data_IF_003893117808
#
_entry.id   IF_003893117808
#
_cell.length_a   1.000
_cell.length_b   1.000
_cell.length_c   1.000
_cell.angle_alpha   90.00
_cell.angle_beta   90.00
_cell.angle_gamma   90.00
#
_symmetry.space_group_name_H-M   'P 1'
#
loop_
_entity.id
_entity.type
_entity.pdbx_description
1 polymer ?
#
# COMPACT_ATOMS: atom_id res chain seq x y z
N UNK A 1 82.65 -23.54 -2.46
CA UNK A 1 81.64 -23.08 -1.89
C UNK A 1 80.51 -22.70 -3.32
N UNK A 2 80.06 -23.75 -3.60
CA UNK A 2 78.89 -23.70 -4.68
C UNK A 2 77.75 -23.98 -4.03
N UNK A 3 77.13 -22.25 -4.16
CA UNK A 3 75.70 -22.65 -3.87
C UNK A 3 74.71 -22.98 -4.68
N UNK A 4 74.04 -23.82 -5.34
CA UNK A 4 73.09 -24.04 -6.44
C UNK A 4 71.64 -23.95 -5.63
N UNK A 5 70.92 -23.19 -5.32
CA UNK A 5 69.51 -22.89 -4.86
C UNK A 5 68.66 -24.08 -5.41
N UNK A 6 67.81 -24.84 -4.91
CA UNK A 6 66.94 -25.57 -4.58
C UNK A 6 65.47 -25.36 -5.72
N UNK A 7 65.11 -25.86 -6.77
CA UNK A 7 64.00 -25.37 -7.58
C UNK A 7 62.65 -25.97 -6.55
N UNK A 8 61.83 -25.46 -5.74
CA UNK A 8 61.12 -25.34 -5.97
C UNK A 8 59.92 -26.06 -6.81
N UNK A 9 59.67 -27.09 -6.11
CA UNK A 9 58.27 -27.93 -7.14
C UNK A 9 57.35 -27.21 -7.06
N UNK A 10 56.29 -26.47 -7.31
CA UNK A 10 55.03 -25.99 -7.22
C UNK A 10 53.85 -27.13 -7.51
N UNK A 11 53.32 -27.58 -6.69
CA UNK A 11 52.69 -29.02 -7.03
C UNK A 11 50.82 -28.11 -7.45
N UNK A 12 50.82 -28.48 -8.42
CA UNK A 12 49.15 -28.09 -8.76
C UNK A 12 48.20 -28.62 -8.61
N UNK A 13 47.41 -28.09 -7.46
CA UNK A 13 46.51 -28.96 -6.65
C UNK A 13 45.26 -29.10 -8.05
N UNK A 14 44.99 -30.10 -8.82
CA UNK A 14 44.16 -30.53 -9.46
C UNK A 14 42.47 -30.21 -9.02
N UNK A 15 41.69 -29.03 -9.14
CA UNK A 15 40.44 -28.73 -8.71
C UNK A 15 39.76 -29.59 -9.14
N UNK A 16 39.14 -30.36 -8.31
CA UNK A 16 37.93 -31.63 -8.87
C UNK A 16 36.90 -31.08 -8.81
N UNK A 17 35.74 -30.85 -10.06
CA UNK A 17 34.87 -30.25 -10.20
C UNK A 17 33.68 -30.98 -9.28
N UNK A 18 32.59 -30.16 -8.09
CA UNK A 18 31.60 -30.57 -7.08
C UNK A 18 30.61 -30.98 -7.98
N UNK A 19 31.06 -31.59 -8.75
CA UNK A 19 29.31 -32.15 -9.64
C UNK A 19 28.87 -33.42 -9.26
N UNK A 20 28.59 -33.18 -7.81
CA UNK A 20 27.43 -34.12 -6.89
C UNK A 20 26.30 -33.62 -6.90
N UNK A 21 26.46 -32.17 -6.51
CA UNK A 21 25.05 -31.67 -6.08
C UNK A 21 23.89 -30.96 -7.21
N UNK A 22 23.54 -32.82 -7.85
CA UNK A 22 22.23 -32.30 -8.65
C UNK A 22 21.16 -31.92 -8.24
N UNK A 23 21.38 -31.02 -7.46
CA UNK A 23 19.82 -30.20 -7.16
C UNK A 23 18.56 -30.86 -6.60
N UNK A 24 17.57 -31.51 -6.82
CA UNK A 24 16.28 -31.88 -6.59
C UNK A 24 16.03 -33.60 -6.71
N UNK A 25 17.26 -34.10 -5.95
CA UNK A 25 18.07 -35.67 -6.19
C UNK A 25 18.99 -35.89 -4.59
N UNK A 26 19.80 -35.09 -4.30
CA UNK A 26 20.57 -35.24 -3.35
C UNK A 26 21.73 -36.12 -3.71
N UNK A 27 22.57 -36.31 -2.82
CA UNK A 27 24.37 -36.35 -3.32
C UNK A 27 23.75 -37.83 -4.63
N UNK A 28 24.34 -37.72 -5.35
CA UNK A 28 24.09 -38.49 -6.37
C UNK A 28 25.09 -39.58 -6.15
N UNK A 29 24.86 -40.85 -5.73
CA UNK A 29 26.10 -41.81 -4.63
C UNK A 29 25.21 -42.08 -3.21
N UNK A 30 24.13 -43.23 -3.44
CA UNK A 30 23.19 -43.20 -2.54
C UNK A 30 24.12 -45.07 -2.07
N UNK A 31 24.60 -45.09 -0.78
CA UNK A 31 25.60 -46.21 -0.07
C UNK A 31 24.31 -47.51 -0.03
N UNK A 32 23.23 -47.49 -0.90
CA UNK A 32 22.80 -48.74 -1.38
C UNK A 32 23.72 -50.22 -1.46
N UNK A 33 24.76 -50.11 -1.84
CA UNK A 33 25.54 -51.08 -2.36
C UNK A 33 26.06 -51.52 -1.13
N UNK A 34 26.56 -50.79 0.07
CA UNK A 34 26.58 -51.56 1.35
C UNK A 34 25.65 -52.12 2.12
N UNK A 35 24.39 -51.34 1.76
CA UNK A 35 22.91 -51.88 2.16
C UNK A 35 22.52 -53.09 1.44
N UNK A 36 22.60 -52.87 0.24
CA UNK A 36 21.91 -54.75 -0.08
C UNK A 36 23.55 -55.78 0.07
N UNK A 37 24.33 -55.88 0.16
CA UNK A 37 24.79 -56.91 1.17
C UNK A 37 24.32 -57.38 2.71
N UNK A 38 23.59 -56.55 2.80
CA UNK A 38 23.13 -56.97 4.12
C UNK A 38 21.14 -57.76 3.67
N UNK A 39 20.57 -58.01 2.34
CA UNK A 39 19.60 -57.98 2.31
C UNK A 39 19.57 -59.53 1.85
N UNK A 40 18.35 -60.03 2.35
CA UNK A 40 18.09 -61.46 2.61
C UNK A 40 17.21 -61.65 1.17
N UNK A 41 16.92 -63.02 1.39
CA UNK A 41 15.98 -63.63 0.02
C UNK A 41 14.03 -62.93 0.28
N UNK A 42 14.17 -62.32 1.06
CA UNK A 42 12.80 -61.70 1.44
C UNK A 42 12.97 -60.33 0.72
N UNK A 43 14.01 -59.48 1.11
CA UNK A 43 14.26 -57.97 0.60
C UNK A 43 14.33 -58.15 -1.12
N UNK A 44 14.87 -59.36 -1.72
CA UNK A 44 15.00 -59.47 -3.10
C UNK A 44 13.80 -59.67 -3.85
N UNK A 45 12.62 -60.39 -3.11
CA UNK A 45 10.97 -60.36 -3.37
C UNK A 45 10.50 -59.44 -3.39
N UNK A 46 10.79 -58.44 -2.22
CA UNK A 46 10.46 -57.15 -2.15
C UNK A 46 10.39 -56.20 -3.10
N UNK A 47 11.63 -56.48 -3.33
CA UNK A 47 12.24 -55.31 -4.37
C UNK A 47 11.24 -55.78 -6.19
N UNK A 48 11.23 -56.90 -6.43
CA UNK A 48 10.76 -57.65 -7.53
C UNK A 48 9.11 -57.37 -7.20
N UNK A 49 8.33 -57.46 -5.95
CA UNK A 49 7.13 -56.77 -6.02
C UNK A 49 6.92 -54.54 -5.97
N UNK A 50 7.71 -54.53 -5.84
CA UNK A 50 7.65 -53.21 -6.17
C UNK A 50 7.72 -52.99 -7.01
N UNK A 51 8.88 -53.18 -8.05
CA UNK A 51 9.47 -52.95 -9.55
C UNK A 51 7.87 -53.37 -10.54
N UNK A 52 7.86 -54.58 -9.92
CA UNK A 52 6.63 -54.72 -10.87
C UNK A 52 5.20 -53.77 -10.53
N UNK A 53 5.42 -53.25 -9.44
CA UNK A 53 4.48 -52.26 -9.37
C UNK A 53 4.85 -51.02 -9.98
N UNK A 54 5.72 -50.34 -10.04
CA UNK A 54 5.96 -49.40 -10.72
C UNK A 54 5.96 -49.34 -12.49
N UNK A 55 6.43 -51.02 -12.87
CA UNK A 55 6.56 -51.23 -14.52
C UNK A 55 4.63 -51.01 -14.35
N UNK A 56 3.78 -51.67 -13.45
CA UNK A 56 2.32 -51.58 -13.90
C UNK A 56 1.98 -50.32 -13.72
N UNK A 57 2.10 -49.69 -12.99
CA UNK A 57 1.96 -48.08 -13.10
C UNK A 57 2.43 -47.10 -14.55
N UNK A 58 3.65 -47.71 -14.76
CA UNK A 58 4.31 -46.88 -16.17
C UNK A 58 3.36 -47.66 -17.26
N UNK A 59 2.97 -49.18 -17.18
CA UNK A 59 2.59 -49.91 -18.40
C UNK A 59 1.45 -48.38 -19.28
N UNK A 60 0.23 -48.15 -18.00
CA UNK A 60 -0.23 -47.27 -19.40
C UNK A 60 -0.26 -46.13 -20.49
N UNK A 61 0.94 -45.55 -20.39
CA UNK A 61 1.87 -43.92 -20.58
C UNK A 61 2.63 -44.67 -21.39
N UNK A 62 3.85 -45.68 -21.00
CA UNK A 62 5.81 -45.85 -21.39
C UNK A 62 5.25 -45.98 -23.05
N UNK A 63 4.72 -46.58 -23.73
CA UNK A 63 4.98 -46.59 -24.99
C UNK A 63 4.57 -45.13 -25.59
N UNK A 64 3.51 -44.27 -25.02
CA UNK A 64 3.62 -42.92 -25.81
C UNK A 64 4.83 -42.10 -25.47
N UNK A 65 5.07 -41.99 -23.79
CA UNK A 65 6.19 -41.34 -23.53
C UNK A 65 7.49 -41.85 -24.04
N UNK A 66 7.77 -43.48 -24.39
CA UNK A 66 8.92 -43.63 -25.02
C UNK A 66 9.00 -42.83 -26.20
N UNK A 67 8.14 -43.32 -27.38
CA UNK A 67 7.80 -42.53 -28.47
C UNK A 67 8.38 -41.16 -28.42
N UNK A 68 7.68 -40.43 -27.60
CA UNK A 68 7.93 -38.75 -27.37
C UNK A 68 9.32 -38.66 -27.18
N UNK A 69 10.18 -39.40 -26.10
CA UNK A 69 11.69 -39.30 -25.88
C UNK A 69 12.09 -39.78 -26.49
N UNK A 70 12.33 -40.93 -27.42
CA UNK A 70 12.57 -41.50 -28.80
C UNK A 70 12.47 -40.48 -29.49
N UNK A 71 11.41 -39.61 -29.82
CA UNK A 71 11.42 -38.72 -31.26
C UNK A 71 12.12 -37.30 -30.78
N UNK A 72 12.02 -36.91 -29.75
CA UNK A 72 12.58 -35.75 -29.28
C UNK A 72 14.41 -36.24 -28.79
N UNK A 73 14.96 -37.20 -28.64
CA UNK A 73 16.08 -37.55 -28.46
C UNK A 73 16.84 -37.57 -30.10
N UNK A 74 15.77 -38.08 -30.92
CA UNK A 74 16.72 -37.89 -32.42
C UNK A 74 16.59 -36.49 -32.83
N UNK A 75 15.75 -36.03 -32.64
CA UNK A 75 15.41 -34.45 -33.52
C UNK A 75 16.78 -33.96 -32.78
N UNK A 76 16.97 -33.73 -31.20
CA UNK A 76 17.76 -33.39 -30.86
C UNK A 76 19.56 -33.98 -31.21
N UNK A 77 19.38 -34.96 -31.14
CA UNK A 77 20.48 -35.56 -32.28
C UNK A 77 21.05 -35.20 -33.40
N UNK A 78 19.62 -34.98 -34.58
CA UNK A 78 20.14 -34.33 -35.62
C UNK A 78 20.06 -33.12 -36.19
N UNK A 79 19.76 -32.58 -34.45
CA UNK A 79 20.16 -30.61 -34.77
C UNK A 79 21.20 -30.65 -34.23
N UNK A 80 22.19 -31.35 -33.12
CA UNK A 80 23.14 -31.18 -32.61
C UNK A 80 23.73 -32.66 -32.24
N UNK A 81 24.57 -33.19 -33.26
CA UNK A 81 25.32 -34.48 -33.11
C UNK A 81 26.47 -34.17 -32.05
N UNK A 82 26.42 -35.31 -31.25
CA UNK A 82 28.20 -35.24 -30.69
C UNK A 82 29.14 -35.23 -31.50
N UNK A 83 30.08 -34.54 -31.00
CA UNK A 83 31.87 -34.42 -32.09
C UNK A 83 32.01 -35.76 -31.85
N UNK A 84 32.01 -37.24 -30.88
CA UNK A 84 32.47 -38.04 -31.45
C UNK A 84 31.83 -38.60 -32.33
N UNK A 85 30.64 -38.45 -32.71
CA UNK A 85 29.64 -39.05 -33.90
C UNK A 85 29.87 -38.82 -35.28
N UNK A 86 30.12 -37.16 -34.72
CA UNK A 86 30.51 -36.45 -36.82
C UNK A 86 31.55 -37.18 -37.42
N UNK A 87 32.49 -37.19 -36.35
CA UNK A 87 33.62 -37.61 -36.78
C UNK A 87 34.19 -39.02 -37.10
N UNK A 88 33.08 -39.99 -36.51
CA UNK A 88 33.20 -41.80 -36.36
C UNK A 88 33.40 -41.62 -38.22
N UNK A 89 32.61 -41.33 -39.11
CA UNK A 89 32.71 -41.54 -40.40
C UNK A 89 33.88 -41.15 -40.97
N UNK A 90 34.91 -40.09 -40.48
CA UNK A 90 35.78 -39.42 -41.29
C UNK A 90 37.26 -40.31 -40.64
N UNK A 91 37.18 -40.84 -39.70
CA UNK A 91 38.27 -41.39 -39.18
C UNK A 91 38.35 -43.16 -40.09
N UNK A 92 37.16 -44.28 -40.31
CA UNK A 92 37.24 -45.33 -40.80
C UNK A 92 37.81 -45.11 -42.53
N UNK A 93 37.95 -43.84 -42.92
CA UNK A 93 38.31 -43.70 -44.08
C UNK A 93 39.41 -42.88 -44.80
N UNK A 94 40.10 -42.59 -43.99
CA UNK A 94 41.37 -41.67 -44.00
C UNK A 94 42.36 -42.35 -42.98
N UNK A 95 43.31 -43.11 -43.31
CA UNK A 95 44.57 -44.08 -43.66
C UNK A 95 45.09 -43.68 -44.61
N UNK A 96 45.98 -42.05 -45.29
CA UNK A 96 46.45 -42.01 -45.79
C UNK A 96 47.74 -41.34 -45.87
N UNK A 97 49.07 -41.96 -45.68
CA UNK A 97 50.49 -41.71 -45.76
C UNK A 97 50.90 -40.43 -45.18
N UNK A 98 50.07 -39.74 -45.67
CA UNK A 98 50.38 -38.20 -46.09
C UNK A 98 50.31 -37.30 -44.87
N UNK A 99 49.47 -37.65 -44.46
CA UNK A 99 48.86 -36.68 -43.17
C UNK A 99 50.54 -36.82 -41.49
N UNK A 100 51.44 -37.42 -41.76
CA UNK A 100 52.20 -37.51 -40.60
C UNK A 100 53.45 -36.76 -41.26
N UNK A 101 53.10 -36.13 -42.04
CA UNK A 101 54.48 -34.99 -42.78
C UNK A 101 54.28 -33.38 -42.76
N UNK A 102 53.00 -33.07 -42.10
CA UNK A 102 52.61 -31.69 -42.10
C UNK A 102 51.92 -31.33 -40.75
N UNK A 103 53.06 -31.08 -39.60
CA UNK A 103 53.16 -30.22 -38.93
C UNK A 103 53.31 -29.08 -39.09
N UNK A 104 53.04 -28.44 -38.79
CA UNK A 104 53.35 -26.61 -38.95
C UNK A 104 52.17 -25.48 -38.96
N UNK A 105 51.86 -25.02 -37.83
CA UNK A 105 50.70 -23.05 -37.69
C UNK A 105 51.71 -22.67 -37.87
N UNK A 106 51.61 -21.72 -39.02
CA UNK A 106 52.18 -20.78 -39.46
C UNK A 106 50.97 -19.11 -39.09
N UNK A 107 50.52 -18.55 -38.69
CA UNK A 107 50.06 -17.42 -39.11
C UNK A 107 51.18 -16.40 -39.81
N UNK A 108 50.11 -16.50 -41.06
CA UNK A 108 51.15 -15.21 -41.94
C UNK A 108 50.49 -13.95 -41.47
N UNK A 109 51.02 -13.00 -40.80
CA UNK A 109 50.77 -11.53 -40.79
C UNK A 109 51.38 -10.93 -41.73
N UNK A 110 50.80 -10.56 -43.06
CA UNK A 110 51.33 -9.80 -43.84
C UNK A 110 50.64 -8.63 -44.12
N UNK A 111 51.39 -7.62 -44.00
CA UNK A 111 50.73 -6.05 -44.24
C UNK A 111 50.66 -5.48 -45.25
N UNK A 112 49.65 -5.51 -45.68
CA UNK A 112 48.75 -5.28 -47.54
C UNK A 112 47.69 -4.24 -46.93
N UNK A 113 48.12 -3.05 -47.47
CA UNK A 113 46.47 -2.26 -47.52
C UNK A 113 45.19 -2.43 -48.02
N UNK A 114 44.81 -2.14 -46.22
CA UNK A 114 43.48 -3.00 -46.19
C UNK A 114 42.37 -1.82 -45.96
N UNK A 115 41.84 -1.09 -46.77
CA UNK A 115 40.68 0.50 -46.31
C UNK A 115 40.41 0.12 -45.35
N UNK A 116 40.80 1.16 -43.98
CA UNK A 116 40.20 1.20 -42.92
C UNK A 116 38.83 1.38 -42.56
N UNK A 117 37.77 0.36 -43.14
CA UNK A 117 36.33 0.46 -43.25
C UNK A 117 35.75 1.10 -42.01
N UNK A 118 36.65 1.28 -41.20
CA UNK A 118 35.83 1.50 -39.48
C UNK A 118 35.88 3.41 -40.19
N UNK A 119 36.97 3.74 -40.39
CA UNK A 119 37.41 5.51 -40.88
C UNK A 119 36.22 5.90 -41.82
N UNK A 120 36.39 4.69 -42.88
CA UNK A 120 35.52 5.30 -43.99
C UNK A 120 34.25 5.07 -43.68
N UNK A 121 33.71 4.00 -43.21
CA UNK A 121 32.30 4.21 -42.51
C UNK A 121 31.50 5.21 -41.70
N UNK A 122 32.48 5.77 -40.40
CA UNK A 122 32.43 6.84 -39.75
C UNK A 122 32.49 8.14 -40.44
N UNK A 123 33.07 8.23 -41.76
CA UNK A 123 32.80 9.95 -42.41
C UNK A 123 31.74 10.10 -42.87
N UNK A 124 30.77 9.13 -43.69
CA UNK A 124 29.43 9.73 -44.25
C UNK A 124 28.61 9.98 -42.53
N UNK A 125 28.85 9.23 -41.73
CA UNK A 125 28.03 9.88 -40.33
C UNK A 125 28.38 11.18 -39.59
N UNK A 126 29.95 11.20 -39.73
CA UNK A 126 30.44 12.52 -39.14
C UNK A 126 29.36 13.59 -40.44
N UNK A 127 29.60 13.61 -41.16
CA UNK A 127 28.76 14.59 -42.38
C UNK A 127 27.12 14.33 -42.43
N UNK A 128 26.56 13.32 -42.11
CA UNK A 128 24.84 12.88 -41.90
C UNK A 128 24.18 13.72 -40.19
N UNK A 129 25.32 13.22 -39.41
CA UNK A 129 24.90 13.99 -38.15
C UNK A 129 25.00 15.65 -37.78
N UNK A 130 25.66 16.65 -38.50
CA UNK A 130 25.55 18.23 -38.73
C UNK A 130 24.25 18.09 -39.65
N UNK A 131 23.86 17.54 -40.50
CA UNK A 131 22.66 18.13 -41.67
C UNK A 131 21.68 17.39 -40.36
N UNK A 132 21.55 16.34 -40.26
CA UNK A 132 20.49 16.21 -39.43
C UNK A 132 20.07 17.27 -37.66
N UNK A 133 21.67 17.44 -38.02
CA UNK A 133 21.19 18.55 -36.29
C UNK A 133 20.92 20.21 -37.04
N UNK A 134 21.44 20.07 -38.06
CA UNK A 134 21.01 21.49 -39.19
C UNK A 134 19.01 21.42 -39.48
N UNK A 135 18.44 20.14 -39.60
CA UNK A 135 17.51 19.95 -40.05
C UNK A 135 16.62 19.87 -38.71
N UNK A 136 17.04 19.00 -37.62
CA UNK A 136 16.60 19.58 -36.22
C UNK A 136 16.55 20.98 -35.62
N UNK A 137 17.58 21.42 -36.11
CA UNK A 137 17.84 22.76 -35.76
C UNK A 137 16.86 23.78 -36.51
N UNK A 138 16.34 24.01 -37.64
CA UNK A 138 15.29 24.70 -38.14
C UNK A 138 14.34 23.89 -38.14
N UNK A 139 13.59 23.47 -37.38
CA UNK A 139 12.33 22.80 -36.55
C UNK A 139 11.78 23.77 -36.07
N UNK A 140 11.68 24.74 -36.22
CA UNK A 140 10.54 26.19 -35.56
C UNK A 140 9.33 25.46 -35.91
N UNK A 141 9.29 25.03 -37.40
CA UNK A 141 8.32 25.35 -38.11
C UNK A 141 7.38 23.63 -38.47
N UNK A 142 7.68 22.25 -37.69
CA UNK A 142 7.22 20.81 -37.86
C UNK A 142 7.29 20.47 -36.41
N UNK A 143 5.82 20.68 -35.61
CA UNK A 143 5.22 19.84 -34.84
C UNK A 143 5.98 18.62 -33.74
N UNK A 144 7.54 18.75 -32.97
CA UNK A 144 8.18 17.85 -32.69
C UNK A 144 7.84 17.94 -31.29
N UNK A 145 7.11 17.81 -30.48
CA UNK A 145 7.76 17.40 -29.08
C UNK A 145 8.78 16.80 -28.71
N UNK A 146 10.13 17.31 -28.78
CA UNK A 146 11.10 16.94 -28.44
C UNK A 146 11.49 17.39 -27.21
N UNK A 147 11.17 16.58 -25.97
CA UNK A 147 11.61 17.02 -24.49
C UNK A 147 12.61 16.51 -24.33
N UNK A 148 13.87 16.98 -24.25
CA UNK A 148 15.26 16.33 -23.70
C UNK A 148 14.87 17.30 -22.40
N UNK A 149 15.31 16.34 -21.76
CA UNK A 149 15.44 16.48 -20.25
C UNK A 149 17.13 17.13 -19.86
N UNK A 150 17.84 17.51 -19.36
CA UNK A 150 19.34 17.43 -19.12
C UNK A 150 19.46 17.07 -17.78
N UNK A 151 20.32 15.42 -18.36
CA UNK A 151 21.19 14.57 -16.69
C UNK A 151 21.60 15.07 -16.01
N UNK A 152 22.32 16.48 -16.41
CA UNK A 152 22.87 16.96 -14.95
C UNK A 152 20.99 17.93 -13.84
N UNK A 153 20.69 18.28 -14.59
CA UNK A 153 19.48 18.60 -14.14
C UNK A 153 18.72 17.80 -13.25
N UNK A 154 18.73 16.75 -13.91
CA UNK A 154 17.52 15.90 -13.46
C UNK A 154 18.34 14.80 -12.49
N UNK A 155 19.64 14.46 -12.35
CA UNK A 155 20.48 13.85 -10.95
C UNK A 155 20.66 15.57 -9.95
N UNK A 156 20.48 16.17 -10.38
CA UNK A 156 20.14 17.37 -9.00
C UNK A 156 19.18 17.33 -8.41
N UNK A 157 17.88 17.00 -8.99
CA UNK A 157 16.22 17.11 -8.84
C UNK A 157 16.23 15.83 -8.15
N UNK A 158 17.33 14.52 -8.52
CA UNK A 158 16.85 13.26 -7.66
C UNK A 158 17.86 13.15 -6.57
N UNK A 159 19.34 13.95 -6.55
CA UNK A 159 19.37 13.99 -4.94
C UNK A 159 18.88 15.17 -4.28
N UNK A 160 17.79 15.98 -4.83
CA UNK A 160 17.28 16.98 -3.47
C UNK A 160 15.75 15.66 -3.01
N UNK A 161 15.35 14.48 -3.63
CA UNK A 161 14.65 13.51 -3.00
C UNK A 161 15.40 13.02 -2.13
N UNK A 162 15.14 13.43 -1.05
CA UNK A 162 15.76 12.76 0.32
C UNK A 162 15.16 11.48 0.16
N UNK A 163 15.98 10.24 -0.42
CA UNK A 163 15.76 8.86 0.34
C UNK A 163 15.95 8.34 0.81
N UNK A 164 14.87 7.91 2.28
CA UNK A 164 15.94 7.78 3.30
C UNK A 164 17.09 6.62 3.07
N UNK A 165 17.52 6.33 4.56
CA UNK A 165 18.44 5.24 4.69
C UNK A 165 18.13 3.93 4.24
N UNK A 166 18.95 3.32 3.93
CA UNK A 166 18.68 1.78 3.98
C UNK A 166 18.70 0.98 5.59
N UNK A 167 18.83 1.64 6.64
CA UNK A 167 18.74 1.20 7.75
C UNK A 167 17.12 1.38 8.22
N UNK A 168 16.64 3.14 7.97
CA UNK A 168 14.91 3.50 8.39
C UNK A 168 14.41 2.74 7.36
N UNK A 169 14.50 2.37 6.47
CA UNK A 169 13.67 1.13 5.32
C UNK A 169 13.37 -0.18 6.44
N UNK A 170 14.28 -0.36 6.57
CA UNK A 170 14.66 -1.63 7.79
C UNK A 170 13.75 -2.11 8.87
N UNK A 171 13.42 -0.77 9.45
CA UNK A 171 12.91 -0.69 10.90
C UNK A 171 11.64 0.10 10.30
N UNK A 172 11.14 1.02 9.58
CA UNK A 172 10.25 1.26 9.24
C UNK A 172 9.55 -0.53 8.55
N UNK A 173 9.70 -1.25 8.57
CA UNK A 173 9.39 -2.64 7.64
C UNK A 173 9.50 -3.70 9.24
N UNK A 174 10.18 -3.21 10.42
CA UNK A 174 9.71 -4.28 11.26
C UNK A 174 8.59 -3.11 12.27
N UNK A 175 8.56 -2.11 12.22
CA UNK A 175 7.45 -1.62 12.45
C UNK A 175 6.12 -1.79 12.11
N UNK A 176 6.17 -1.74 10.66
CA UNK A 176 5.30 -2.03 10.54
C UNK A 176 4.32 -3.46 10.40
N UNK A 177 4.89 -4.57 10.62
CA UNK A 177 4.84 -5.79 11.33
C UNK A 177 4.33 -5.28 12.99
N UNK A 178 4.89 -5.06 13.56
CA UNK A 178 4.35 -4.61 15.36
C UNK A 178 3.10 -4.11 15.11
N UNK A 179 2.70 -3.17 13.99
CA UNK A 179 2.15 -1.74 14.72
C UNK A 179 0.06 -2.90 13.59
N UNK A 180 0.86 -3.20 12.33
CA UNK A 180 -0.42 -4.50 12.10
C UNK A 180 -0.79 -5.40 12.81
N UNK A 181 0.53 -6.01 13.97
CA UNK A 181 -0.09 -7.13 14.89
C UNK A 181 -0.93 -6.09 16.34
N UNK A 182 -1.00 -5.35 16.30
CA UNK A 182 -1.04 -4.29 17.24
C UNK A 182 -2.75 -4.30 17.11
N UNK A 183 -2.82 -3.82 15.83
CA UNK A 183 -4.38 -2.99 15.50
C UNK A 183 -5.09 -4.40 15.47
N UNK A 184 -4.66 -5.44 14.52
CA UNK A 184 -5.24 -7.10 14.94
C UNK A 184 -6.01 -8.03 16.10
N UNK A 185 -5.03 -7.08 16.72
CA UNK A 185 -5.04 -7.94 18.54
C UNK A 185 -5.83 -7.04 18.92
N UNK A 186 -6.22 -5.78 18.76
CA UNK A 186 -6.54 -4.27 20.05
C UNK A 186 -7.62 -3.79 18.62
N UNK A 187 -8.43 -3.99 17.90
CA UNK A 187 -9.04 -3.12 16.82
C UNK A 187 -9.67 -1.91 17.58
N UNK A 188 -10.05 -1.74 18.98
CA UNK A 188 -10.50 -0.90 19.40
C UNK A 188 -9.65 0.52 20.23
N UNK A 189 -8.19 -0.07 19.44
CA UNK A 189 -7.41 1.09 20.26
C UNK A 189 -7.11 1.94 19.50
N UNK A 190 -7.59 3.48 19.64
CA UNK A 190 -7.84 4.53 18.87
C UNK A 190 -6.06 4.87 18.86
N UNK A 191 -4.96 4.72 19.43
CA UNK A 191 -3.65 5.08 19.27
C UNK A 191 -2.87 4.32 18.29
N UNK A 192 -3.69 3.26 18.60
CA UNK A 192 -2.58 2.18 17.80
C UNK A 192 -2.43 2.75 16.34
N UNK A 193 -3.91 2.96 15.74
CA UNK A 193 -4.48 3.01 14.38
C UNK A 193 -3.95 4.46 13.68
N UNK A 194 -3.95 5.17 14.42
CA UNK A 194 -2.59 6.75 14.56
C UNK A 194 -1.56 6.58 14.75
N UNK A 195 -0.69 5.72 15.33
CA UNK A 195 0.55 5.39 15.27
C UNK A 195 1.41 4.67 13.78
N UNK A 196 -0.08 3.55 13.22
CA UNK A 196 0.62 2.71 12.29
C UNK A 196 0.09 3.57 11.40
N UNK A 197 -0.73 4.76 11.03
CA UNK A 197 -0.99 5.73 9.70
C UNK A 197 -0.11 6.86 9.53
N UNK A 198 0.44 7.17 11.18
CA UNK A 198 1.72 7.95 10.88
C UNK A 198 3.35 7.84 10.95
N UNK A 199 3.38 6.31 10.85
CA UNK A 199 4.45 5.57 10.43
C UNK A 199 4.52 5.44 8.75
N UNK A 200 3.22 5.41 8.19
CA UNK A 200 3.28 5.09 6.58
C UNK A 200 2.84 6.60 6.14
N UNK A 201 2.85 7.75 7.09
CA UNK A 201 3.65 9.19 6.25
C UNK A 201 4.67 9.54 6.84
N UNK A 202 5.32 8.90 7.76
CA UNK A 202 6.89 9.08 7.59
C UNK A 202 7.84 8.38 6.47
N UNK A 203 6.86 7.23 6.47
CA UNK A 203 7.01 6.12 4.78
C UNK A 203 7.21 6.96 3.61
N UNK A 204 6.35 8.11 3.62
CA UNK A 204 5.93 8.54 2.27
C UNK A 204 4.73 8.13 1.13
N UNK A 205 4.13 6.94 2.10
CA UNK A 205 3.10 6.21 1.26
C UNK A 205 1.63 6.82 1.62
N UNK A 206 1.27 8.21 1.24
CA UNK A 206 0.58 8.76 2.41
C UNK A 206 -0.76 7.85 1.95
N UNK A 207 -1.32 7.24 0.81
CA UNK A 207 -2.08 6.58 0.16
C UNK A 207 -2.36 5.89 1.51
N UNK A 208 -1.82 4.66 1.70
CA UNK A 208 -1.68 3.56 2.11
C UNK A 208 -2.21 4.41 3.81
N UNK A 209 -1.35 5.46 4.38
CA UNK A 209 -1.90 6.25 5.64
C UNK A 209 -3.06 6.49 5.83
N UNK A 210 -3.69 7.20 4.54
CA UNK A 210 -5.34 7.68 4.67
C UNK A 210 -6.26 5.96 4.23
N UNK A 211 -5.83 5.06 4.03
CA UNK A 211 -6.57 3.69 4.00
C UNK A 211 -6.45 3.48 5.64
N UNK A 212 -5.61 3.35 5.79
CA UNK A 212 -4.98 2.54 7.59
C UNK A 212 -5.83 3.23 8.77
N UNK A 213 -5.83 4.75 8.22
CA UNK A 213 -6.83 5.50 8.90
C UNK A 213 -8.50 5.28 9.16
N UNK A 214 -8.97 5.37 7.63
CA UNK A 214 -9.98 4.91 7.44
C UNK A 214 -10.77 3.91 7.94
N UNK A 215 -9.82 3.16 8.07
CA UNK A 215 -10.28 1.74 9.01
C UNK A 215 -10.42 1.95 10.12
N UNK A 216 -8.95 2.70 10.46
CA UNK A 216 -9.38 2.82 12.19
C UNK A 216 -10.67 3.68 12.44
N UNK A 217 -10.87 4.92 11.93
CA UNK A 217 -12.36 5.18 12.27
C UNK A 217 -13.45 4.15 11.88
N UNK A 218 -13.68 3.13 11.15
CA UNK A 218 -14.36 2.44 11.23
C UNK A 218 -14.60 1.45 12.65
N UNK A 219 -13.17 1.52 13.20
CA UNK A 219 -13.21 0.31 14.04
C UNK A 219 -13.54 1.24 15.53
N UNK A 220 -12.74 2.33 15.56
CA UNK A 220 -12.69 3.22 16.54
C UNK A 220 -13.70 4.76 16.53
N UNK A 221 -15.22 4.55 16.23
CA UNK A 221 -15.91 6.10 15.96
C UNK A 221 -15.85 6.88 17.18
N UNK A 222 -15.74 6.03 18.43
CA UNK A 222 -16.01 6.84 19.83
C UNK A 222 -14.74 7.92 19.90
N UNK A 223 -13.46 7.84 19.50
CA UNK A 223 -12.48 8.03 19.58
C UNK A 223 -12.40 9.37 18.74
N UNK A 224 -12.11 10.45 19.44
CA UNK A 224 -11.96 11.76 18.98
C UNK A 224 -10.83 12.06 18.27
N UNK A 225 -9.46 11.89 18.90
CA UNK A 225 -7.81 11.60 17.97
C UNK A 225 -8.43 10.54 16.89
N UNK A 226 -8.83 9.88 16.51
CA UNK A 226 -8.22 9.34 15.58
C UNK A 226 -9.71 10.09 13.87
N UNK A 227 -9.99 10.51 14.53
CA UNK A 227 -10.94 11.55 13.32
C UNK A 227 -10.07 12.84 13.16
N UNK A 228 -9.33 13.62 13.95
CA UNK A 228 -8.46 14.60 13.78
C UNK A 228 -7.74 14.09 13.01
N UNK A 229 -6.71 12.95 13.51
CA UNK A 229 -6.05 12.43 12.49
C UNK A 229 -6.21 12.26 11.45
N UNK A 230 -7.35 11.63 11.01
CA UNK A 230 -7.75 11.90 9.49
C UNK A 230 -8.36 12.51 9.29
N UNK A 231 -8.71 13.69 9.69
CA UNK A 231 -8.81 14.86 9.18
C UNK A 231 -7.30 15.53 7.99
N UNK A 232 -6.40 15.89 8.92
CA UNK A 232 -5.04 15.52 8.97
C UNK A 232 -4.60 14.89 7.50
N UNK A 233 -4.68 13.94 7.97
CA UNK A 233 -3.91 13.11 6.62
C UNK A 233 -4.72 12.89 5.30
N UNK A 234 -5.54 13.31 5.54
CA UNK A 234 -6.81 13.58 4.11
C UNK A 234 -6.78 14.75 3.65
N UNK A 235 -7.16 14.89 2.21
CA UNK A 235 -6.79 16.25 1.53
C UNK A 235 -8.42 17.43 2.15
N UNK A 236 -8.23 18.23 1.80
CA UNK A 236 -9.17 19.49 2.53
C UNK A 236 -10.59 18.97 2.04
N UNK A 237 -10.48 18.26 0.54
CA UNK A 237 -12.16 18.13 0.19
C UNK A 237 -12.66 16.73 0.70
N UNK A 238 -11.90 15.80 0.96
CA UNK A 238 -12.32 14.38 1.75
C UNK A 238 -11.93 14.53 3.14
N UNK A 239 -11.07 15.53 4.19
CA UNK A 239 -11.63 16.12 5.38
C UNK A 239 -13.01 16.59 5.94
N UNK A 240 -13.67 17.18 4.75
CA UNK A 240 -14.87 17.74 4.87
C UNK A 240 -16.10 16.24 5.21
N UNK A 241 -15.48 15.50 4.75
CA UNK A 241 -16.50 14.06 4.54
C UNK A 241 -15.99 13.40 5.70
N UNK A 242 -15.14 13.21 5.97
CA UNK A 242 -14.69 12.37 7.25
C UNK A 242 -15.02 13.41 8.68
N UNK A 243 -14.89 14.58 8.68
CA UNK A 243 -15.56 15.17 9.73
C UNK A 243 -17.28 15.12 9.62
N UNK A 244 -17.84 15.02 8.79
CA UNK A 244 -19.19 15.04 8.57
C UNK A 244 -19.54 13.54 8.91
N UNK A 245 -18.79 12.54 8.91
CA UNK A 245 -19.27 10.90 9.28
C UNK A 245 -18.03 11.05 11.41
N UNK A 246 -17.46 12.10 11.30
CA UNK A 246 -17.17 12.21 12.70
C UNK A 246 -18.34 12.65 13.85
N UNK A 247 -18.98 13.54 13.17
CA UNK A 247 -20.23 14.20 14.24
C UNK A 247 -21.00 13.67 14.07
N UNK A 248 -21.19 12.69 13.48
CA UNK A 248 -22.54 11.75 13.67
C UNK A 248 -22.41 10.72 14.81
N UNK A 249 -21.00 10.72 14.94
CA UNK A 249 -20.96 9.50 15.82
C UNK A 249 -20.22 10.07 17.32
N UNK A 250 -19.09 11.33 17.45
CA UNK A 250 -18.73 12.23 18.12
C UNK A 250 -19.56 13.68 17.91
N UNK A 251 -20.64 13.84 18.27
CA UNK A 251 -21.24 15.06 17.78
C UNK A 251 -21.31 16.03 19.01
N UNK A 252 -20.19 15.63 19.99
CA UNK A 252 -20.74 16.24 21.04
C UNK A 252 -18.88 17.14 21.49
N UNK A 253 -17.82 16.65 20.61
CA UNK A 253 -16.59 17.33 20.92
C UNK A 253 -16.66 18.16 19.76
N UNK A 254 -15.85 19.53 21.12
CA UNK A 254 -16.06 20.77 20.03
C UNK A 254 -14.71 20.75 19.63
N UNK A 255 -13.66 19.75 19.56
CA UNK A 255 -12.36 19.44 18.90
C UNK A 255 -12.70 19.74 17.32
N UNK A 256 -13.89 18.25 17.46
CA UNK A 256 -14.13 18.01 15.55
C UNK A 256 -14.55 19.62 15.10
N UNK A 257 -15.23 20.25 15.94
CA UNK A 257 -16.09 20.95 14.96
C UNK A 257 -15.33 22.48 15.31
N UNK A 258 -14.25 22.65 16.01
CA UNK A 258 -13.25 23.82 15.37
C UNK A 258 -12.18 23.12 14.29
N UNK A 259 -11.81 21.79 14.20
CA UNK A 259 -11.34 21.39 12.95
C UNK A 259 -12.05 21.35 11.47
N UNK A 260 -13.18 21.01 11.61
CA UNK A 260 -14.19 21.38 10.44
C UNK A 260 -14.05 23.02 10.49
N UNK A 261 -14.74 23.84 11.64
CA UNK A 261 -13.95 24.92 11.24
C UNK A 261 -13.22 25.56 10.39
N UNK A 262 -12.16 24.93 10.53
CA UNK A 262 -10.44 25.00 9.76
C UNK A 262 -10.42 24.98 8.57
N UNK A 263 -10.79 23.91 8.55
CA UNK A 263 -11.28 23.22 6.68
C UNK A 263 -12.02 24.11 6.30
N UNK A 264 -12.98 24.50 6.26
CA UNK A 264 -13.80 25.61 6.21
C UNK A 264 -13.23 27.16 5.76
N UNK A 265 -13.40 28.04 4.11
CA UNK A 265 -12.38 29.17 4.01
C UNK A 265 -13.28 30.02 3.71
N UNK A 266 -14.63 29.70 3.95
CA UNK A 266 -15.39 31.21 4.08
C UNK A 266 -16.29 31.01 5.00
N UNK A 267 -16.07 32.63 5.87
CA UNK A 267 -16.35 33.22 7.22
C UNK A 267 -18.06 32.58 7.29
N UNK A 268 -18.52 32.94 6.28
CA UNK A 268 -20.27 31.89 6.25
C UNK A 268 -20.60 31.00 6.56
N UNK A 269 -19.45 30.04 6.07
CA UNK A 269 -19.54 28.56 5.93
C UNK A 269 -19.16 27.64 7.27
N UNK A 270 -17.97 29.24 8.24
CA UNK A 270 -17.56 28.82 9.24
C UNK A 270 -18.67 28.77 10.18
N UNK A 271 -19.46 30.01 10.31
CA UNK A 271 -20.67 30.40 10.91
C UNK A 271 -21.58 29.32 10.84
N UNK A 272 -21.63 28.64 9.82
CA UNK A 272 -23.10 27.95 9.75
C UNK A 272 -22.59 26.50 10.70
N UNK A 273 -21.17 25.85 10.61
CA UNK A 273 -20.50 24.73 10.80
C UNK A 273 -20.57 25.12 12.57
N UNK A 274 -20.22 26.14 13.24
CA UNK A 274 -20.05 26.88 14.34
C UNK A 274 -21.80 26.73 15.05
N UNK A 275 -22.48 27.31 14.49
CA UNK A 275 -24.02 27.63 14.31
C UNK A 275 -24.55 25.94 14.96
N UNK A 276 -24.35 24.66 13.79
CA UNK A 276 -24.67 23.81 13.79
C UNK A 276 -24.32 22.85 15.26
N UNK A 277 -23.23 23.28 15.70
CA UNK A 277 -22.87 22.79 16.76
C UNK A 277 -23.59 23.48 18.08
N UNK A 278 -23.33 24.76 17.82
CA UNK A 278 -24.23 25.83 18.87
C UNK A 278 -26.04 24.94 19.13
N UNK A 279 -26.19 24.18 17.65
CA UNK A 279 -27.92 23.61 18.02
C UNK A 279 -28.29 22.19 18.84
N UNK A 280 -27.05 21.96 19.50
CA UNK A 280 -27.04 21.08 19.96
C UNK A 280 -27.29 21.01 21.65
N UNK A 281 -28.76 20.35 21.89
CA UNK A 281 -29.67 20.56 23.26
C UNK A 281 -29.58 21.65 24.28
N UNK A 282 -28.53 22.05 24.90
CA UNK A 282 -28.20 22.68 25.60
C UNK A 282 -28.23 24.47 25.60
N UNK A 283 -27.70 24.74 24.45
CA UNK A 283 -28.08 26.00 23.75
C UNK A 283 -29.08 26.58 23.11
N UNK A 284 -30.10 25.22 22.35
CA UNK A 284 -31.23 24.96 21.80
C UNK A 284 -32.06 25.88 22.93
N UNK A 285 -32.22 25.85 24.15
CA UNK A 285 -32.74 26.52 24.77
C UNK A 285 -32.92 28.02 24.83
N UNK A 286 -31.35 28.51 24.93
CA UNK A 286 -31.13 29.88 24.62
C UNK A 286 -31.73 30.94 23.44
N UNK A 287 -31.41 29.86 22.46
CA UNK A 287 -31.70 30.39 21.09
C UNK A 287 -33.40 30.47 21.22
N UNK A 288 -34.20 29.73 21.68
CA UNK A 288 -35.56 30.22 21.71
C UNK A 288 -35.82 30.94 22.64
N UNK A 289 -35.24 31.16 23.66
CA UNK A 289 -35.46 32.13 24.83
C UNK A 289 -35.18 33.78 24.15
N UNK A 290 -33.94 33.57 23.36
CA UNK A 290 -33.94 34.78 22.20
C UNK A 290 -34.83 35.61 21.10
N UNK A 291 -35.05 34.01 20.46
CA UNK A 291 -36.40 34.20 19.80
C UNK A 291 -37.51 34.84 20.70
N UNK A 292 -37.69 34.34 21.13
CA UNK A 292 -38.94 34.58 21.73
C UNK A 292 -38.78 36.31 22.54
N UNK A 293 -37.59 36.96 22.75
CA UNK A 293 -37.17 37.94 23.45
C UNK A 293 -37.81 38.97 21.84
N UNK A 294 -36.82 38.40 20.74
CA UNK A 294 -37.20 39.30 19.39
C UNK A 294 -38.56 39.46 18.82
N UNK A 295 -39.20 38.04 19.09
CA UNK A 295 -40.81 38.45 18.96
C UNK A 295 -41.47 39.04 19.67
N UNK A 296 -41.23 38.80 20.72
CA UNK A 296 -41.76 39.98 21.75
C UNK A 296 -41.75 41.61 21.61
N UNK A 297 -40.34 42.07 21.29
CA UNK A 297 -39.82 43.03 20.66
C UNK A 297 -40.52 43.43 19.19
N UNK A 298 -41.01 42.81 18.36
CA UNK A 298 -42.12 43.00 17.03
C UNK A 298 -43.18 42.81 17.46
N UNK A 299 -44.19 42.75 18.74
CA UNK A 299 -45.72 42.48 19.04
C UNK A 299 -46.34 41.53 18.87
N UNK A 300 -45.27 40.12 18.26
CA UNK A 300 -46.16 39.35 17.69
C UNK A 300 -46.56 38.39 18.69
N UNK A 301 -47.06 38.63 19.82
CA UNK A 301 -47.15 37.41 21.39
C UNK A 301 -48.10 35.97 20.78
N UNK A 302 -48.58 35.76 19.72
CA UNK A 302 -49.24 34.53 19.33
C UNK A 302 -47.93 33.93 19.25
N UNK A 303 -47.24 34.49 18.29
CA UNK A 303 -45.73 33.16 18.16
C UNK A 303 -45.22 33.10 19.17
N UNK A 304 -44.60 34.27 20.04
CA UNK A 304 -43.75 33.97 21.16
C UNK A 304 -44.25 32.89 21.93
N UNK A 305 -46.17 33.20 22.37
CA UNK A 305 -46.65 31.73 22.86
C UNK A 305 -46.38 29.88 22.48
N UNK A 306 -46.68 30.11 20.97
CA UNK A 306 -46.62 28.86 20.34
C UNK A 306 -45.10 28.49 20.61
N UNK A 307 -44.04 29.27 20.00
CA UNK A 307 -42.46 28.97 20.56
C UNK A 307 -41.99 28.58 22.26
N UNK A 308 -42.98 29.38 23.18
CA UNK A 308 -42.65 28.94 24.88
C UNK A 308 -43.19 27.70 24.75
N UNK A 309 -44.41 27.42 24.48
CA UNK A 309 -45.51 26.16 24.20
C UNK A 309 -44.53 24.76 23.43
N UNK A 310 -43.76 24.69 22.39
CA UNK A 310 -43.03 24.07 21.81
C UNK A 310 -41.85 23.79 23.12
N UNK A 311 -41.12 24.73 23.63
CA UNK A 311 -40.11 24.41 24.35
C UNK A 311 -40.14 24.12 25.71
N UNK A 312 -41.86 24.33 26.38
CA UNK A 312 -41.88 23.37 27.55
C UNK A 312 -42.30 22.13 26.92
N UNK A 313 -42.82 21.76 26.00
CA UNK A 313 -43.18 20.16 25.67
C UNK A 313 -41.67 19.34 25.59
N UNK A 314 -40.56 20.45 25.24
CA UNK A 314 -39.27 19.65 24.52
C UNK A 314 -38.28 19.64 26.03
N UNK A 315 -38.68 20.93 26.94
CA UNK A 315 -37.82 21.07 28.22
C UNK A 315 -38.73 21.30 29.67
N UNK A 316 -39.18 20.67 30.22
CA UNK A 316 -40.88 20.69 31.22
C UNK A 316 -40.05 20.76 32.50
N UNK A 317 -38.58 20.44 32.94
CA UNK A 317 -37.75 20.62 34.00
C UNK A 317 -37.79 21.84 34.30
N UNK A 318 -36.99 22.47 33.14
CA UNK A 318 -36.48 24.15 33.01
C UNK A 318 -36.92 25.08 33.28
N UNK A 319 -36.88 25.81 34.76
CA UNK A 319 -37.82 26.95 35.35
C UNK A 319 -37.53 28.44 34.64
N UNK A 320 -37.16 28.52 34.35
CA UNK A 320 -36.77 29.70 33.68
C UNK A 320 -37.96 29.79 32.35
N UNK A 321 -38.04 28.96 31.78
CA UNK A 321 -39.09 28.75 30.91
C UNK A 321 -40.53 29.17 31.33
N UNK A 322 -40.84 28.50 32.45
CA UNK A 322 -41.65 28.89 32.91
C UNK A 322 -42.16 30.05 33.42
N UNK A 323 -40.98 30.57 34.12
CA UNK A 323 -40.80 32.18 34.64
C UNK A 323 -41.33 33.36 33.62
N UNK A 324 -40.61 33.26 32.28
CA UNK A 324 -40.85 33.57 30.86
C UNK A 324 -42.21 33.44 30.17
N UNK A 325 -42.60 32.59 30.34
CA UNK A 325 -44.51 32.50 30.27
C UNK A 325 -45.14 33.23 30.92
N UNK A 326 -44.90 32.62 32.48
CA UNK A 326 -45.56 33.96 33.47
C UNK A 326 -45.56 35.49 33.22
N UNK A 327 -44.36 36.05 32.78
CA UNK A 327 -43.88 37.13 33.17
C UNK A 327 -44.94 37.50 31.23
N UNK A 328 -45.02 36.95 30.21
CA UNK A 328 -45.58 37.13 28.92
C UNK A 328 -46.80 37.24 29.23
N UNK A 329 -47.50 36.33 30.08
CA UNK A 329 -49.00 36.53 30.36
C UNK A 329 -49.37 37.52 30.89
N UNK A 330 -48.57 37.51 32.34
CA UNK A 330 -49.13 38.95 32.90
C UNK A 330 -48.75 40.35 32.30
N UNK A 331 -47.88 40.54 31.08
CA UNK A 331 -47.71 41.27 30.33
C UNK A 331 -49.12 41.89 29.41
N UNK A 332 -49.70 40.82 28.79
CA UNK A 332 -50.47 40.80 27.27
C UNK A 332 -51.81 39.82 28.15
N UNK A 333 -52.21 39.68 29.37
CA UNK A 333 -53.33 39.58 29.87
C UNK A 333 -54.44 38.62 29.14
N UNK A 334 -54.37 36.98 28.77
CA UNK A 334 -55.23 36.61 28.06
C UNK A 334 -55.19 35.04 28.70
N UNK A 335 -56.10 34.45 29.38
CA UNK A 335 -56.47 33.27 30.24
C UNK A 335 -55.95 32.22 29.62
N UNK A 336 -55.31 31.51 30.81
CA UNK A 336 -54.89 29.83 31.09
C UNK A 336 -55.67 29.02 30.30
N UNK A 337 -57.23 29.22 30.28
CA UNK A 337 -57.96 28.45 30.43
C UNK A 337 -58.09 27.53 28.58
N UNK A 338 -57.57 28.39 27.83
CA UNK A 338 -57.56 27.82 26.22
C UNK A 338 -56.13 27.25 25.75
N UNK A 339 -54.73 27.04 26.53
CA UNK A 339 -53.67 26.52 26.42
C UNK A 339 -53.46 24.94 26.60
N UNK A 340 -54.79 24.60 27.77
CA UNK A 340 -54.08 23.70 29.02
C UNK A 340 -55.09 22.35 28.90
N UNK A 341 -56.51 23.06 28.33
CA UNK A 341 -57.69 22.22 28.01
C UNK A 341 -58.26 21.05 27.38
N UNK A 342 -57.15 20.48 26.82
CA UNK A 342 -57.18 19.46 25.98
C UNK A 342 -56.22 18.26 25.84
N UNK A 343 -55.16 18.13 26.97
CA UNK A 343 -54.42 17.19 27.19
C UNK A 343 -54.27 16.76 28.81
N UNK A 344 -55.27 15.40 28.76
CA UNK A 344 -55.20 14.82 30.35
C UNK A 344 -54.01 14.58 31.53
N UNK A 345 -53.01 15.56 31.14
CA UNK A 345 -51.48 15.18 31.98
C UNK A 345 -50.97 16.66 32.21
N UNK A 346 -51.15 17.41 32.84
CA UNK A 346 -50.44 18.35 33.77
C UNK A 346 -50.95 19.11 34.75
N UNK A 347 -50.82 17.98 35.50
CA UNK A 347 -50.49 18.06 37.26
C UNK A 347 -49.72 18.43 37.56
N UNK A 348 -49.02 19.75 36.44
CA UNK A 348 -47.88 20.26 37.69
C UNK A 348 -47.44 21.85 37.49
N UNK A 349 -47.87 22.66 38.19
CA UNK A 349 -47.64 23.27 38.60
C UNK A 349 -46.07 23.31 39.25
N UNK A 350 -45.17 24.01 38.44
CA UNK A 350 -43.92 23.95 38.59
C UNK A 350 -43.66 23.33 40.42
N UNK A 351 -42.75 21.56 40.16
CA UNK A 351 -42.63 20.79 41.64
C UNK A 351 -42.19 21.78 42.83
N UNK A 352 -41.30 23.07 42.85
CA UNK A 352 -40.67 23.86 43.97
C UNK A 352 -41.30 24.69 44.46
N UNK A 353 -42.65 25.26 43.95
CA UNK A 353 -43.28 26.60 44.28
C UNK A 353 -43.86 26.74 45.63
N UNK A 354 -44.27 25.25 45.81
CA UNK A 354 -45.75 24.73 46.62
C UNK A 354 -44.88 25.00 48.18
N UNK A 355 -43.93 25.34 48.54
CA UNK A 355 -43.23 25.35 49.39
C UNK A 355 -42.46 26.14 50.20
N UNK A 356 -42.46 27.63 49.30
CA UNK A 356 -42.16 28.96 49.78
C UNK A 356 -42.98 30.11 49.57
N UNK A 357 -44.30 29.67 49.05
CA UNK A 357 -45.40 30.84 49.28
C UNK A 357 -46.23 30.92 50.86
N UNK A 358 -45.45 30.33 51.65
CA UNK A 358 -46.02 30.21 53.42
C UNK A 358 -45.35 30.43 54.13
N UNK A 359 -44.80 31.57 54.32
CA UNK A 359 -43.83 32.70 55.14
C UNK A 359 -43.83 33.96 54.37
N UNK A 360 -44.71 34.80 55.15
CA UNK A 360 -44.30 35.65 55.77
C UNK A 360 -45.09 37.33 54.82
N UNK A 361 -46.23 37.65 55.16
CA UNK A 361 -46.56 39.16 55.44
C UNK A 361 -46.70 40.06 53.71
#
# INVERSE_FOLDING_TARGET
MLSVDEDEQETVEDDVPDDADMGMGGMGGMDIEKMMAQMGEADEEAEKIYQAVDEAMDLRRRARREAQEQAELAKLRAQRPKIQQQNKTEFENALDERQQLASGFGSSLDNGALTNFVEIGQAPDKILSPKLDQISGTQSTLNGTSTSVDPKGYLTSLDSVGIKSSAEIGDIKRARMLFDSLVKLNPKYAPGWIAAACLEEHAGTMVAARKIIKQGCEHCPKSEDVWLEAARSHNKEDGKIVLANAVQHVGQSVKIWLAAADLEHDLKAKKRVLRKELLREEDRLDTWVSDVETVEAKGRVAVARAILAFALKAYPDKRSLWRRVAELENAHGMSLENLWTNDDNFVLICPTQNSMAGREL
#
